data_IF_847085828314
#
_entry.id   IF_847085828314
#
_cell.length_a   1.000
_cell.length_b   1.000
_cell.length_c   1.000
_cell.angle_alpha   90.00
_cell.angle_beta   90.00
_cell.angle_gamma   90.00
#
_symmetry.space_group_name_H-M   'P 1'
#
loop_
_entity.id
_entity.type
_entity.pdbx_description
1 polymer ?
#
# COMPACT_ATOMS: atom_id res chain seq x y z
N UNK A 1 3.98 -32.09 5.10
CA UNK A 1 3.13 -31.21 6.85
C UNK A 1 4.00 -29.99 7.00
N UNK A 2 3.86 -28.83 6.97
CA UNK A 2 3.77 -27.77 6.44
C UNK A 2 4.61 -26.99 8.13
N UNK A 3 6.29 -26.77 8.16
CA UNK A 3 6.63 -26.00 9.35
C UNK A 3 6.19 -24.79 9.71
N UNK A 4 5.52 -24.52 10.56
CA UNK A 4 5.03 -23.32 11.17
C UNK A 4 6.19 -22.36 10.75
N UNK A 5 7.49 -22.02 11.60
CA UNK A 5 8.77 -21.41 11.54
C UNK A 5 8.63 -20.91 9.39
N UNK A 6 8.23 -21.91 8.93
CA UNK A 6 8.27 -20.99 6.84
C UNK A 6 7.47 -20.64 7.44
N UNK A 7 6.18 -20.95 7.44
CA UNK A 7 4.65 -19.67 7.87
C UNK A 7 4.78 -18.84 7.95
N UNK A 8 5.99 -18.58 8.92
CA UNK A 8 6.14 -17.12 9.42
C UNK A 8 7.10 -16.68 8.66
N UNK A 9 7.74 -16.96 8.17
CA UNK A 9 8.79 -16.67 7.61
C UNK A 9 8.37 -15.90 6.05
N UNK A 10 7.26 -16.51 5.26
CA UNK A 10 6.42 -16.14 4.54
C UNK A 10 5.44 -14.91 4.76
N UNK A 11 4.71 -15.08 6.28
CA UNK A 11 4.24 -13.84 6.66
C UNK A 11 5.39 -12.80 6.90
N UNK A 12 6.29 -12.57 7.32
CA UNK A 12 7.28 -11.73 7.59
C UNK A 12 7.66 -11.39 6.20
N UNK A 13 7.76 -11.88 5.20
CA UNK A 13 7.86 -11.71 3.90
C UNK A 13 6.95 -10.79 3.00
N UNK A 14 6.09 -11.10 3.28
CA UNK A 14 4.97 -10.55 2.32
C UNK A 14 4.23 -9.11 3.41
N UNK A 15 4.76 -8.85 4.68
CA UNK A 15 4.35 -7.68 6.06
C UNK A 15 5.85 -6.84 4.97
N UNK A 16 7.13 -7.73 4.46
CA UNK A 16 7.76 -6.68 3.86
C UNK A 16 7.83 -5.95 2.54
N UNK A 17 6.76 -6.38 1.98
CA UNK A 17 6.32 -6.35 0.79
C UNK A 17 5.62 -5.08 0.61
N UNK A 18 4.56 -5.45 1.65
CA UNK A 18 3.30 -4.86 1.44
C UNK A 18 4.06 -3.03 2.61
N UNK A 19 5.07 -3.37 3.37
CA UNK A 19 5.50 -2.41 3.66
C UNK A 19 5.96 -1.34 2.74
N UNK A 20 6.29 -1.76 1.82
CA UNK A 20 7.71 -1.34 1.18
C UNK A 20 6.62 -0.82 -0.09
N UNK A 21 5.62 -1.54 -0.72
CA UNK A 21 4.58 -0.98 -1.44
C UNK A 21 3.70 0.56 -0.95
N UNK A 22 3.32 0.32 0.39
CA UNK A 22 3.18 1.58 1.11
C UNK A 22 4.08 2.76 1.17
N UNK A 23 5.06 2.64 0.74
CA UNK A 23 6.25 3.58 0.94
C UNK A 23 6.37 4.18 -0.30
N UNK A 24 6.43 3.18 -1.22
CA UNK A 24 6.32 3.78 -2.76
C UNK A 24 4.94 4.44 -3.03
N UNK A 25 4.05 4.03 -2.57
CA UNK A 25 2.46 4.67 -2.76
C UNK A 25 2.35 5.85 -2.29
N UNK A 26 3.18 6.48 -0.85
CA UNK A 26 3.34 7.69 -0.24
C UNK A 26 4.13 8.78 -1.05
N UNK A 27 5.31 7.97 -1.80
CA UNK A 27 6.19 8.85 -2.48
C UNK A 27 5.54 9.24 -3.79
N UNK A 28 4.86 8.30 -4.59
CA UNK A 28 3.84 8.87 -5.65
C UNK A 28 2.73 9.65 -5.64
N UNK A 29 2.11 9.24 -4.38
CA UNK A 29 1.02 10.30 -4.06
C UNK A 29 1.59 11.82 -3.82
N UNK A 30 2.84 11.84 -3.56
CA UNK A 30 3.58 12.96 -3.21
C UNK A 30 4.12 13.81 -4.55
N UNK A 31 4.48 13.12 -5.63
CA UNK A 31 4.80 13.12 -6.74
C UNK A 31 3.28 14.11 -7.20
N UNK A 32 2.16 13.38 -7.29
CA UNK A 32 1.26 13.61 -7.91
C UNK A 32 0.90 14.98 -7.04
N UNK A 33 1.40 15.31 -6.09
CA UNK A 33 0.48 16.13 -5.26
C UNK A 33 1.26 17.70 -5.70
N UNK A 34 2.65 17.43 -6.11
CA UNK A 34 3.24 18.37 -6.67
C UNK A 34 2.88 18.54 -8.35
N UNK A 35 2.62 17.45 -8.97
CA UNK A 35 2.38 17.59 -10.23
C UNK A 35 1.66 18.74 -11.05
N UNK A 36 0.92 19.73 -10.51
CA UNK A 36 -0.15 20.85 -10.89
C UNK A 36 0.91 21.92 -10.74
N UNK A 37 2.09 21.84 -10.20
CA UNK A 37 2.88 23.04 -9.87
C UNK A 37 3.95 22.77 -11.31
N UNK A 38 3.94 21.43 -11.71
CA UNK A 38 5.34 20.84 -13.30
C UNK A 38 5.16 22.47 -14.39
N UNK A 39 4.29 22.94 -14.54
CA UNK A 39 3.64 23.64 -15.84
C UNK A 39 3.72 22.90 -17.02
N UNK A 40 3.46 21.62 -16.68
CA UNK A 40 3.41 20.40 -17.88
C UNK A 40 2.28 20.35 -18.22
N UNK A 41 1.02 20.17 -17.67
CA UNK A 41 -0.96 19.96 -18.05
C UNK A 41 -0.90 21.44 -18.50
N UNK A 42 -1.15 21.13 -19.63
CA UNK A 42 -2.00 21.77 -20.85
C UNK A 42 -3.25 21.86 -20.82
N UNK A 43 -4.01 20.51 -20.41
CA UNK A 43 -5.57 20.27 -20.70
C UNK A 43 -6.10 18.82 -20.51
N UNK A 44 -6.96 18.50 -20.22
CA UNK A 44 -7.97 17.54 -20.61
C UNK A 44 -8.29 17.29 -21.47
N UNK A 45 -8.42 15.63 -21.95
CA UNK A 45 -9.27 15.57 -23.48
C UNK A 45 -10.80 15.77 -23.02
N UNK A 46 -11.62 16.36 -23.97
CA UNK A 46 -12.74 17.10 -23.93
C UNK A 46 -13.44 18.93 -23.92
N UNK A 47 -13.82 18.78 -24.91
CA UNK A 47 -14.36 19.91 -24.90
C UNK A 47 -15.49 20.11 -23.84
N UNK A 48 -15.69 21.22 -23.12
CA UNK A 48 -16.83 21.68 -21.87
C UNK A 48 -16.34 20.44 -20.90
N UNK A 49 -15.62 19.53 -20.84
CA UNK A 49 -15.54 18.50 -19.59
C UNK A 49 -15.30 19.62 -18.02
N UNK A 50 -16.13 19.32 -17.30
CA UNK A 50 -15.86 19.39 -15.63
C UNK A 50 -14.41 19.04 -15.12
N UNK A 51 -13.85 18.25 -16.03
CA UNK A 51 -12.40 17.66 -15.95
C UNK A 51 -11.30 18.01 -15.88
N UNK A 52 -11.20 19.50 -15.54
CA UNK A 52 -9.73 20.25 -15.22
C UNK A 52 -8.60 18.84 -15.30
N UNK A 53 -6.61 19.31 -15.54
CA UNK A 53 -6.02 18.56 -15.04
C UNK A 53 -6.00 18.25 -13.44
N UNK A 54 -6.50 19.86 -12.74
CA UNK A 54 -6.92 19.98 -11.29
C UNK A 54 -7.28 18.88 -10.47
N UNK A 55 -8.51 18.69 -11.31
CA UNK A 55 -9.41 17.72 -11.22
C UNK A 55 -9.10 16.29 -11.13
N UNK A 56 -8.63 15.63 -12.13
CA UNK A 56 -7.48 14.47 -12.48
C UNK A 56 -6.79 14.35 -11.26
N UNK A 57 -6.08 14.97 -11.39
CA UNK A 57 -4.49 15.27 -10.22
C UNK A 57 -5.36 14.67 -8.90
N UNK A 58 -6.40 15.61 -8.45
CA UNK A 58 -7.22 15.39 -7.61
C UNK A 58 -7.73 13.56 -7.13
N UNK A 59 -8.30 13.43 -8.05
CA UNK A 59 -8.70 12.66 -7.96
C UNK A 59 -8.13 11.13 -7.98
N UNK A 60 -7.01 11.25 -9.04
CA UNK A 60 -5.77 10.08 -9.20
C UNK A 60 -5.02 10.23 -7.39
N UNK A 61 -4.91 11.40 -6.52
CA UNK A 61 -4.43 11.60 -5.21
C UNK A 61 -5.89 10.77 -4.48
N UNK A 62 -6.69 11.12 -4.24
CA UNK A 62 -7.84 10.11 -3.38
C UNK A 62 -7.60 8.95 -3.57
N UNK A 63 -7.39 8.50 -4.62
CA UNK A 63 -7.70 6.78 -4.74
C UNK A 63 -6.14 6.06 -4.40
N UNK A 64 -5.32 7.20 -4.26
CA UNK A 64 -3.75 6.57 -3.44
C UNK A 64 -4.31 6.76 -2.04
N UNK A 65 -4.77 8.03 -1.12
CA UNK A 65 -5.15 8.06 -0.25
C UNK A 65 -6.03 6.82 0.73
N UNK A 66 -6.99 6.50 -0.49
CA UNK A 66 -7.48 5.35 -0.46
C UNK A 66 -6.75 3.91 -0.06
N UNK A 67 -6.23 3.71 -1.27
CA UNK A 67 -5.32 2.77 -1.09
C UNK A 67 -4.04 2.72 -0.17
N UNK A 68 -3.71 3.49 0.48
CA UNK A 68 -2.99 3.60 1.79
C UNK A 68 -3.68 3.32 3.03
N UNK A 69 -4.58 3.85 2.86
CA UNK A 69 -5.46 3.02 4.17
C UNK A 69 -5.57 1.55 4.28
N UNK A 70 -6.04 0.58 2.75
CA UNK A 70 -6.43 -0.42 3.08
C UNK A 70 -4.75 -1.38 2.59
N UNK A 71 -3.60 -0.60 2.57
CA UNK A 71 -2.32 -0.88 2.56
C UNK A 71 -1.68 -0.86 4.42
N UNK A 72 -2.53 -0.24 5.23
CA UNK A 72 -2.35 -0.03 6.90
C UNK A 72 -2.88 -0.58 7.06
N UNK A 73 -4.24 -1.26 7.08
CA UNK A 73 -5.07 -1.97 7.25
C UNK A 73 -4.59 -3.93 6.98
N UNK A 74 -3.94 -4.09 5.51
CA UNK A 74 -3.16 -5.63 5.18
C UNK A 74 -1.93 -5.72 6.04
N UNK A 75 -1.22 -4.97 6.55
CA UNK A 75 -0.04 -4.82 7.61
C UNK A 75 -0.31 -5.13 9.09
N UNK A 76 -1.79 -4.39 9.20
CA UNK A 76 -1.94 -4.73 10.87
C UNK A 76 -2.80 -5.85 10.73
N UNK A 77 -3.28 -6.66 9.77
CA UNK A 77 -3.84 -7.70 9.56
C UNK A 77 -2.49 -8.93 10.05
N UNK A 78 -1.17 -8.71 8.96
CA UNK A 78 -0.22 -9.46 9.10
C UNK A 78 0.49 -9.17 10.37
N UNK A 79 0.86 -8.02 10.88
CA UNK A 79 1.03 -8.26 12.21
C UNK A 79 0.04 -8.99 13.54
N UNK A 80 -1.22 -9.09 13.57
CA UNK A 80 -1.62 -9.78 14.38
C UNK A 80 -1.83 -11.05 13.97
N UNK A 81 -1.28 -11.93 12.99
CA UNK A 81 -1.10 -12.61 12.36
C UNK A 81 -0.17 -13.63 13.01
N UNK A 82 1.11 -12.34 12.91
CA UNK A 82 2.45 -12.60 13.59
C UNK A 82 2.03 -13.11 15.43
N UNK A 83 1.79 -12.25 15.56
CA UNK A 83 1.18 -12.47 17.05
C UNK A 83 0.34 -13.35 17.38
N UNK A 84 -0.52 -14.44 16.92
CA UNK A 84 -0.99 -14.86 17.48
C UNK A 84 -0.10 -16.44 16.65
N UNK A 85 0.54 -16.90 15.52
CA UNK A 85 1.90 -17.57 15.66
C UNK A 85 2.24 -17.98 16.08
N UNK A 86 3.23 -16.87 17.01
CA UNK A 86 4.14 -16.75 18.10
C UNK A 86 3.82 -17.28 19.33
N UNK A 87 2.81 -17.56 19.58
CA UNK A 87 2.41 -18.39 20.70
C UNK A 87 2.21 -19.70 20.73
N UNK A 88 2.41 -20.51 19.28
CA UNK A 88 2.45 -21.39 18.58
C UNK A 88 3.81 -22.01 19.58
N UNK A 89 3.33 -23.45 19.86
CA UNK A 89 4.60 -24.40 21.06
C UNK A 89 5.08 -25.15 19.64
N UNK A 90 6.33 -25.60 19.08
CA UNK A 90 6.71 -26.92 18.41
C UNK A 90 6.52 -28.00 19.57
N UNK A 91 6.43 -29.37 19.03
CA UNK A 91 6.34 -30.51 19.67
C UNK A 91 8.13 -30.58 19.60
N UNK A 92 8.71 -30.37 20.74
CA UNK A 92 10.33 -30.88 20.65
C UNK A 92 10.17 -31.99 20.66
N UNK A 93 10.46 -33.29 19.76
CA UNK A 93 10.82 -34.71 19.78
C UNK A 93 12.30 -34.59 20.50
N UNK A 94 12.39 -35.48 21.40
CA UNK A 94 13.83 -35.76 22.04
C UNK A 94 14.29 -36.52 21.52
#
# INVERSE_FOLDING_TARGET
MTDPQLLDARRAGILAQVTELRRALADLTEDYRALPASGLLLDTEGIGALITPAYCVAGAREVFEEATIELDAAIDALGRAGTYTSRLRLAVFD
#
